data_IF_171845849209
#
_entry.id   IF_171845849209
#
_cell.length_a   1.000
_cell.length_b   1.000
_cell.length_c   1.000
_cell.angle_alpha   90.00
_cell.angle_beta   90.00
_cell.angle_gamma   90.00
#
_symmetry.space_group_name_H-M   'P 1'
#
loop_
_entity.id
_entity.type
_entity.pdbx_description
1 polymer ?
#
# COMPACT_ATOMS: atom_id res chain seq x y z
N UNK A 1 -1.66 14.04 -4.34
CA UNK A 1 -1.86 13.60 -3.16
C UNK A 1 -2.92 12.81 -2.75
N UNK A 2 -4.00 12.76 -3.38
CA UNK A 2 -5.71 12.18 -3.34
C UNK A 2 -5.40 10.90 -3.97
N UNK A 3 -5.10 11.33 -5.55
CA UNK A 3 -4.92 10.28 -6.52
C UNK A 3 -4.16 9.17 -6.01
N UNK A 4 -3.00 9.30 -5.52
CA UNK A 4 -2.12 8.08 -4.77
C UNK A 4 -2.29 7.63 -3.82
N UNK A 5 -3.20 8.63 -2.83
CA UNK A 5 -3.74 7.79 -2.01
C UNK A 5 -5.21 6.69 -2.37
N UNK A 6 -5.89 7.40 -2.86
CA UNK A 6 -7.06 6.00 -3.64
C UNK A 6 -6.10 5.18 -4.07
N UNK A 7 -5.17 4.96 -4.82
CA UNK A 7 -4.28 3.90 -5.59
C UNK A 7 -3.90 3.10 -4.75
N UNK A 8 -3.12 3.43 -3.77
CA UNK A 8 -2.73 2.89 -2.89
C UNK A 8 -3.93 1.73 -1.86
N UNK A 9 -4.42 2.58 -1.21
CA UNK A 9 -5.31 2.02 -0.46
C UNK A 9 -6.33 0.65 -1.21
N UNK A 10 -6.69 1.16 -3.16
CA UNK A 10 -7.61 0.61 -3.75
C UNK A 10 -6.30 -1.16 -4.36
N UNK A 11 -5.75 -0.88 -4.57
CA UNK A 11 -4.65 -1.98 -4.82
C UNK A 11 -4.04 -2.86 -3.49
N UNK A 12 -3.96 -1.70 -2.31
CA UNK A 12 -3.44 -2.53 -1.25
C UNK A 12 -4.58 -3.66 -0.60
N UNK A 13 -6.08 -3.16 -0.19
CA UNK A 13 -6.96 -3.63 -0.67
C UNK A 13 -7.72 -5.35 -0.96
N UNK A 14 -7.27 -4.68 -2.88
CA UNK A 14 -7.51 -6.05 -3.87
C UNK A 14 -6.31 -6.76 -3.95
N UNK A 15 -5.31 -6.91 -3.30
CA UNK A 15 -4.04 -7.55 -2.95
C UNK A 15 -4.52 -8.57 -1.48
N UNK A 16 -5.05 -7.60 -1.08
CA UNK A 16 -5.42 -8.32 0.47
C UNK A 16 -6.46 -9.24 0.41
N UNK A 17 -7.77 -9.17 -0.80
CA UNK A 17 -8.41 -9.81 -1.05
C UNK A 17 -7.99 -11.25 -1.76
N UNK A 18 -7.38 -10.63 -3.07
CA UNK A 18 -6.66 -11.77 -3.59
C UNK A 18 -5.66 -12.61 -2.77
N UNK A 19 -5.35 -12.58 -1.97
CA UNK A 19 -4.69 -13.03 -1.02
C UNK A 19 -5.39 -14.12 -0.29
N UNK A 20 -6.66 -13.66 0.18
CA UNK A 20 -7.60 -14.20 1.45
C UNK A 20 -8.09 -15.51 0.05
N UNK A 21 -8.35 -14.82 -0.97
CA UNK A 21 -8.95 -16.19 -2.06
C UNK A 21 -8.03 -16.93 -2.50
N UNK A 22 -6.92 -16.66 -2.44
CA UNK A 22 -5.60 -17.70 -2.57
C UNK A 22 -5.61 -18.36 -0.97
N UNK A 23 -5.97 -18.23 -0.27
CA UNK A 23 -6.06 -18.92 1.35
C UNK A 23 -4.66 -18.63 1.71
N UNK A 24 -4.47 -17.46 1.91
CA UNK A 24 -3.48 -16.73 2.43
C UNK A 24 -3.98 -15.43 2.98
N UNK A 25 -3.23 -15.63 4.32
CA UNK A 25 -4.22 -14.03 5.24
C UNK A 25 -3.89 -12.98 4.83
N UNK A 26 -4.75 -12.28 4.54
CA UNK A 26 -5.11 -10.75 3.98
C UNK A 26 -4.04 -9.52 4.31
N UNK A 27 -3.45 -9.76 5.71
CA UNK A 27 -1.77 -9.00 5.17
C UNK A 27 -0.93 -9.13 4.79
N UNK A 28 -1.07 -10.08 4.21
CA UNK A 28 0.05 -10.73 3.20
C UNK A 28 0.02 -9.96 2.14
N UNK A 29 -1.08 -10.06 1.49
CA UNK A 29 -1.57 -9.25 -0.07
C UNK A 29 -1.37 -7.59 0.36
N UNK A 30 -2.02 -7.80 1.30
CA UNK A 30 -1.69 -6.04 1.46
C UNK A 30 -0.18 -5.57 1.25
N UNK A 31 0.90 -5.98 1.91
CA UNK A 31 2.12 -5.64 1.90
C UNK A 31 2.91 -5.69 0.41
N UNK A 32 2.41 -7.03 -0.07
CA UNK A 32 3.09 -7.34 -1.20
C UNK A 32 3.08 -6.32 -2.55
N UNK A 33 1.63 -5.67 -2.28
CA UNK A 33 1.20 -4.49 -2.75
C UNK A 33 1.81 -3.36 -2.57
N UNK A 34 1.82 -3.23 -1.42
CA UNK A 34 2.94 -2.26 -1.18
C UNK A 34 4.01 -2.29 -1.22
N UNK A 35 4.77 -2.96 -1.41
CA UNK A 35 6.40 -3.60 -2.09
C UNK A 35 6.53 -3.12 -3.71
N UNK A 36 5.28 -4.04 -4.26
CA UNK A 36 5.35 -3.61 -5.77
C UNK A 36 5.39 -2.12 -6.25
N UNK A 37 4.07 -1.42 -5.36
CA UNK A 37 4.01 -0.18 -5.44
C UNK A 37 4.59 1.12 -4.77
N UNK A 38 5.59 0.64 -4.38
CA UNK A 38 6.32 1.44 -3.60
C UNK A 38 7.58 1.84 -4.11
N UNK A 39 8.46 2.88 -3.98
CA UNK A 39 9.46 3.61 -4.36
C UNK A 39 11.11 2.34 -5.13
N UNK A 40 10.44 1.20 -4.15
CA UNK A 40 11.28 0.15 -4.24
C UNK A 40 11.46 -0.39 -5.92
N UNK A 41 10.37 -0.55 -6.40
CA UNK A 41 9.66 -1.52 -7.21
C UNK A 41 9.12 -0.90 -8.51
N UNK A 42 7.92 -0.19 -7.88
CA UNK A 42 7.04 0.57 -9.00
C UNK A 42 6.68 2.31 -9.11
N UNK A 43 7.46 2.74 -8.11
CA UNK A 43 7.76 3.93 -8.16
C UNK A 43 6.54 4.94 -8.21
N UNK A 44 5.33 4.43 -8.20
CA UNK A 44 3.87 5.18 -8.09
C UNK A 44 3.44 5.84 -7.02
N UNK A 45 4.22 6.67 -6.30
CA UNK A 45 3.76 6.71 -5.07
C UNK A 45 4.87 8.36 -4.69
N UNK A 46 3.40 9.09 -5.08
CA UNK A 46 3.98 10.37 -4.71
C UNK A 46 5.07 10.82 -3.53
N UNK A 47 6.69 11.58 -3.32
CA UNK A 47 7.65 11.53 -2.71
C UNK A 47 6.75 12.08 -1.56
N UNK A 48 6.17 13.20 -1.62
CA UNK A 48 5.14 13.82 -0.18
C UNK A 48 4.20 12.98 0.14
N UNK A 49 3.78 11.47 0.02
CA UNK A 49 2.87 10.82 0.57
C UNK A 49 3.72 10.04 1.80
N UNK A 50 4.64 9.91 1.24
CA UNK A 50 6.04 8.90 1.89
C UNK A 50 6.54 9.85 3.20
N UNK A 51 6.85 10.95 2.97
CA UNK A 51 7.30 12.09 3.97
C UNK A 51 6.17 11.98 5.33
N UNK A 52 5.05 12.27 4.95
CA UNK A 52 3.89 12.41 5.88
C UNK A 52 2.86 11.19 6.24
N UNK A 53 3.82 9.82 5.61
CA UNK A 53 3.64 8.46 6.32
C UNK A 53 4.18 8.03 7.50
N UNK A 54 5.65 8.88 7.45
CA UNK A 54 6.68 8.98 9.08
C UNK A 54 5.31 9.58 9.90
N UNK A 55 5.10 10.70 9.69
CA UNK A 55 4.09 11.34 10.98
C UNK A 55 3.14 10.70 11.00
N UNK A 56 2.32 10.58 10.18
CA UNK A 56 1.21 9.45 10.72
C UNK A 56 1.04 8.44 11.94
N UNK A 57 2.67 7.49 11.05
CA UNK A 57 2.98 6.17 12.11
C UNK A 57 3.21 6.97 13.40
N UNK A 58 3.36 8.21 14.08
CA UNK A 58 3.81 8.87 15.10
C UNK A 58 2.67 9.07 15.88
N UNK A 59 1.59 9.50 15.33
CA UNK A 59 0.22 10.03 15.97
C UNK A 59 -0.58 8.46 16.23
N UNK A 60 -0.18 7.04 15.84
CA UNK A 60 -0.88 5.78 15.92
C UNK A 60 0.00 5.49 17.24
#
# INVERSE_FOLDING_TARGET
>A
MLGSTIWILLMGFFGGQLARRLGAPPLIGMIVVGILIGPEVGDAIAPQVLVIADDLRTFA
#
